data_IF_131380448309
#
_entry.id   IF_131380448309
#
_cell.length_a   1.000
_cell.length_b   1.000
_cell.length_c   1.000
_cell.angle_alpha   90.00
_cell.angle_beta   90.00
_cell.angle_gamma   90.00
#
_symmetry.space_group_name_H-M   'P 1'
#
loop_
_entity.id
_entity.type
_entity.pdbx_description
1 polymer ?
#
# COMPACT_ATOMS: atom_id res chain seq x y z
N UNK A 1 34.80 35.25 -40.91
CA UNK A 1 33.91 34.96 -41.39
C UNK A 1 32.94 33.36 -41.08
N UNK A 2 33.84 32.49 -42.19
CA UNK A 2 33.54 31.13 -41.35
C UNK A 2 33.20 30.73 -40.35
N UNK A 3 34.30 31.22 -39.19
CA UNK A 3 34.72 30.67 -38.00
C UNK A 3 33.00 31.19 -36.83
N UNK A 4 33.13 32.83 -37.06
CA UNK A 4 32.23 33.19 -36.65
C UNK A 4 30.80 32.29 -36.87
N UNK A 5 30.25 32.19 -38.38
CA UNK A 5 29.16 31.31 -38.31
C UNK A 5 29.54 30.28 -37.94
N UNK A 6 30.09 29.33 -37.92
CA UNK A 6 30.77 28.32 -37.17
C UNK A 6 29.94 27.88 -35.32
N UNK A 7 30.57 29.32 -34.87
CA UNK A 7 30.27 29.44 -33.74
C UNK A 7 28.58 29.55 -33.39
N UNK A 8 28.18 30.50 -34.69
CA UNK A 8 26.87 31.30 -34.31
C UNK A 8 25.89 29.89 -34.06
N UNK A 9 26.29 28.94 -35.10
CA UNK A 9 25.45 27.42 -35.63
C UNK A 9 25.49 26.62 -34.05
N UNK A 10 26.81 26.95 -33.44
CA UNK A 10 27.14 25.86 -32.58
C UNK A 10 26.19 26.13 -31.22
N UNK A 11 25.75 27.67 -30.82
CA UNK A 11 25.30 28.31 -29.99
C UNK A 11 23.65 27.91 -30.26
N UNK A 12 23.36 28.70 -31.74
CA UNK A 12 21.73 28.20 -32.13
C UNK A 12 21.30 26.09 -31.46
N UNK A 13 22.29 25.35 -31.95
CA UNK A 13 22.24 24.15 -31.94
C UNK A 13 22.47 23.56 -29.87
N UNK A 14 23.01 24.05 -29.12
CA UNK A 14 22.87 24.38 -27.72
C UNK A 14 21.60 24.61 -27.18
N UNK A 15 21.31 25.81 -27.57
CA UNK A 15 19.69 26.54 -27.61
C UNK A 15 18.44 25.52 -27.70
N UNK A 16 19.13 24.85 -28.98
CA UNK A 16 17.63 24.19 -29.12
C UNK A 16 17.91 22.43 -28.24
N UNK A 17 19.00 22.05 -27.70
CA UNK A 17 19.13 21.06 -27.32
C UNK A 17 18.40 21.26 -25.85
N UNK A 18 18.86 22.42 -25.34
CA UNK A 18 18.22 22.44 -24.09
C UNK A 18 16.73 22.99 -23.96
N UNK A 19 15.77 23.85 -24.90
CA UNK A 19 14.91 23.78 -24.99
C UNK A 19 13.54 22.48 -25.07
N UNK A 20 14.35 21.85 -25.76
CA UNK A 20 13.41 20.52 -26.28
C UNK A 20 13.75 19.80 -25.03
N UNK A 21 14.97 19.55 -24.45
CA UNK A 21 14.86 18.91 -23.60
C UNK A 21 13.90 19.09 -22.22
N UNK A 22 13.91 20.58 -22.26
CA UNK A 22 12.92 20.80 -21.10
C UNK A 22 11.46 20.40 -20.91
N UNK A 23 11.19 20.97 -22.38
CA UNK A 23 9.89 20.52 -23.27
C UNK A 23 9.29 19.17 -23.08
N UNK A 24 10.64 17.93 -23.29
CA UNK A 24 10.34 16.29 -22.76
C UNK A 24 9.97 16.35 -21.21
N UNK A 25 10.81 16.73 -20.66
CA UNK A 25 10.85 16.48 -19.06
C UNK A 25 9.22 16.69 -18.12
N UNK A 26 8.77 18.46 -19.40
CA UNK A 26 7.89 18.40 -18.61
C UNK A 26 6.25 17.80 -19.35
N UNK A 27 6.50 17.08 -20.02
CA UNK A 27 5.25 16.49 -20.76
C UNK A 27 5.47 15.41 -19.98
N UNK A 28 6.80 14.60 -20.18
CA UNK A 28 6.80 12.99 -19.20
C UNK A 28 6.25 13.49 -17.95
N UNK A 29 6.29 14.78 -16.92
CA UNK A 29 5.59 14.82 -15.84
C UNK A 29 4.21 14.94 -15.89
N UNK A 30 3.62 14.96 -16.73
CA UNK A 30 2.17 15.35 -16.97
C UNK A 30 1.30 14.06 -17.14
N UNK A 31 2.32 13.79 -17.97
CA UNK A 31 1.49 12.10 -18.32
C UNK A 31 1.69 11.18 -17.28
N UNK A 32 2.61 11.43 -16.10
CA UNK A 32 2.80 10.74 -15.24
C UNK A 32 1.87 10.82 -14.13
N UNK A 33 1.23 11.86 -14.45
CA UNK A 33 -0.03 12.46 -13.28
C UNK A 33 -1.39 11.77 -13.67
N UNK A 34 -1.15 11.65 -14.98
CA UNK A 34 -2.71 11.07 -15.44
C UNK A 34 -2.82 9.92 -15.07
N UNK A 35 -1.48 9.29 -15.55
CA UNK A 35 -1.37 7.68 -15.32
C UNK A 35 -1.69 7.41 -13.84
N UNK A 36 -1.04 8.05 -12.76
CA UNK A 36 -1.52 8.11 -11.10
C UNK A 36 -2.55 8.76 -10.85
N UNK A 37 -3.35 9.35 -11.66
CA UNK A 37 -4.90 9.82 -11.28
C UNK A 37 -5.57 8.58 -11.71
N UNK A 38 -5.58 8.13 -13.36
CA UNK A 38 -6.45 6.89 -13.63
C UNK A 38 -6.16 5.65 -12.94
N UNK A 39 -4.81 5.56 -12.43
CA UNK A 39 -4.76 4.41 -11.16
C UNK A 39 -5.34 4.37 -10.05
N UNK A 40 -5.79 5.46 -9.31
CA UNK A 40 -6.26 5.10 -8.32
C UNK A 40 -7.45 5.67 -8.23
N UNK A 41 -8.23 6.05 -9.65
CA UNK A 41 -9.73 5.89 -10.36
C UNK A 41 -9.82 4.63 -10.10
N UNK A 42 -9.08 3.77 -10.60
CA UNK A 42 -9.30 2.43 -10.74
C UNK A 42 -9.52 1.34 -9.24
N UNK A 43 -8.06 1.57 -8.79
CA UNK A 43 -8.06 1.20 -7.37
C UNK A 43 -9.50 1.75 -6.22
N UNK A 44 -10.05 2.76 -6.62
CA UNK A 44 -10.86 3.20 -5.77
C UNK A 44 -12.21 2.41 -6.57
N UNK A 45 -12.36 2.39 -7.61
CA UNK A 45 -13.57 1.38 -7.98
C UNK A 45 -13.86 0.31 -7.66
N UNK A 46 -12.52 -0.73 -7.79
CA UNK A 46 -12.25 -1.92 -7.09
C UNK A 46 -12.35 -2.14 -5.18
N UNK A 47 -11.91 -1.27 -4.77
CA UNK A 47 -12.10 -1.03 -3.46
C UNK A 47 -13.83 -0.88 -3.14
N UNK A 48 -14.53 0.07 -3.92
CA UNK A 48 -15.64 0.17 -4.09
C UNK A 48 -16.89 -0.96 -3.90
N UNK A 49 -16.55 -2.15 -5.38
CA UNK A 49 -17.18 -2.63 -5.58
C UNK A 49 -16.55 -3.70 -4.55
N UNK A 50 -15.80 -3.97 -4.09
CA UNK A 50 -15.08 -5.28 -2.82
C UNK A 50 -16.18 -4.31 -1.62
N UNK A 51 -16.44 -3.47 -1.38
CA UNK A 51 -16.94 -3.15 0.03
C UNK A 51 -18.48 -3.51 0.01
N UNK A 52 -19.08 -3.08 -1.47
CA UNK A 52 -20.36 -3.27 -1.40
C UNK A 52 -20.49 -4.90 -1.21
N UNK A 53 -19.85 -5.95 -2.30
CA UNK A 53 -19.74 -7.03 -2.14
C UNK A 53 -19.50 -7.79 -0.74
N UNK A 54 -18.82 -7.19 0.14
CA UNK A 54 -18.96 -7.94 1.60
C UNK A 54 -20.46 -6.90 2.37
N UNK A 55 -20.32 -5.50 2.04
CA UNK A 55 -21.74 -5.32 2.87
C UNK A 55 -23.33 -5.93 2.33
N UNK A 56 -23.44 -6.56 1.01
CA UNK A 56 -24.10 -7.16 0.55
C UNK A 56 -24.38 -8.55 1.32
N UNK A 57 -23.08 -9.19 1.54
CA UNK A 57 -22.86 -10.60 2.53
C UNK A 57 -23.39 -10.42 3.93
N UNK A 58 -22.80 -8.99 4.46
CA UNK A 58 -22.98 -8.72 5.60
C UNK A 58 -24.55 -8.60 5.67
N UNK A 59 -25.40 -8.07 5.00
CA UNK A 59 -26.57 -7.37 5.25
C UNK A 59 -27.61 -8.43 4.82
N UNK A 60 -27.04 -9.95 4.46
CA UNK A 60 -27.50 -11.22 4.26
C UNK A 60 -28.46 -11.69 5.62
N UNK A 61 -29.62 -11.93 5.60
CA UNK A 61 -30.15 -12.61 6.44
C UNK A 61 -29.50 -13.62 7.78
N UNK A 62 -28.54 -14.59 6.69
CA UNK A 62 -28.18 -15.59 7.19
C UNK A 62 -27.37 -15.11 7.89
N UNK A 63 -26.33 -13.76 7.46
CA UNK A 63 -25.31 -13.43 8.63
C UNK A 63 -25.71 -12.57 9.69
N UNK A 64 -27.13 -11.55 9.44
CA UNK A 64 -27.87 -10.72 10.75
C UNK A 64 -28.51 -12.46 11.80
N UNK A 65 -28.93 -13.58 11.17
CA UNK A 65 -29.45 -14.09 12.07
C UNK A 65 -28.16 -14.43 12.70
N UNK A 66 -27.06 -15.20 12.32
CA UNK A 66 -26.11 -15.51 13.06
C UNK A 66 -25.14 -14.90 13.92
N UNK A 67 -25.27 -13.63 13.65
CA UNK A 67 -24.98 -12.37 14.52
C UNK A 67 -25.89 -12.08 16.04
N UNK A 68 -27.43 -12.72 15.50
CA UNK A 68 -28.11 -12.69 16.99
C UNK A 68 -28.17 -13.47 17.57
N UNK A 69 -27.77 -14.94 17.09
CA UNK A 69 -27.71 -16.17 17.37
C UNK A 69 -26.37 -16.23 18.22
N UNK A 70 -25.05 -15.27 17.83
CA UNK A 70 -23.84 -15.51 18.31
C UNK A 70 -23.99 -14.89 20.18
N UNK A 71 -24.74 -13.49 19.93
CA UNK A 71 -24.92 -12.74 20.54
C UNK A 71 -25.83 -12.86 21.87
N UNK A 72 -26.62 -13.59 21.67
CA UNK A 72 -27.73 -14.20 22.46
C UNK A 72 -27.52 -15.44 23.19
N UNK A 73 -26.60 -15.88 22.66
CA UNK A 73 -25.90 -17.24 23.00
C UNK A 73 -26.84 -18.19 22.68
N UNK A 74 -27.24 -18.37 21.44
CA UNK A 74 -28.23 -19.28 21.20
C UNK A 74 -27.75 -20.10 19.50
N UNK A 75 -27.63 -21.49 20.09
CA UNK A 75 -26.98 -22.36 18.55
C UNK A 75 -28.23 -23.34 18.16
N UNK A 76 -27.32 -23.52 16.71
CA UNK A 76 -28.37 -24.43 16.25
C UNK A 76 -27.93 -25.70 16.28
N UNK A 77 -28.73 -26.46 16.11
CA UNK A 77 -28.69 -28.25 15.98
C UNK A 77 -27.51 -28.19 15.12
N UNK A 78 -26.37 -28.92 15.01
CA UNK A 78 -25.02 -29.18 14.65
C UNK A 78 -23.96 -27.94 14.62
N UNK A 79 -24.35 -26.86 15.60
CA UNK A 79 -23.05 -25.97 16.24
C UNK A 79 -21.91 -26.35 17.70
N UNK A 80 -20.87 -26.50 17.08
CA UNK A 80 -20.15 -27.19 18.19
C UNK A 80 -19.36 -26.11 19.11
N UNK A 81 -19.58 -26.31 20.31
CA UNK A 81 -19.20 -25.54 21.23
C UNK A 81 -17.64 -25.48 21.60
N UNK A 82 -16.64 -24.74 21.07
CA UNK A 82 -15.43 -25.07 21.36
C UNK A 82 -15.40 -23.80 22.68
N UNK A 83 -14.91 -24.44 23.44
CA UNK A 83 -14.13 -24.44 24.75
C UNK A 83 -12.75 -24.07 25.04
N UNK A 84 -12.07 -23.49 24.37
CA UNK A 84 -10.44 -23.40 24.66
C UNK A 84 -10.56 -23.04 26.42
N UNK A 85 -9.88 -24.69 26.86
CA UNK A 85 -9.13 -24.35 27.88
C UNK A 85 -7.96 -22.96 28.16
N UNK A 86 -8.33 -22.14 29.07
CA UNK A 86 -7.26 -21.27 29.66
C UNK A 86 -6.14 -22.12 30.25
N UNK A 87 -4.94 -22.77 28.79
CA UNK A 87 -3.85 -23.11 29.14
C UNK A 87 -3.00 -21.79 29.88
N UNK A 88 -2.91 -21.91 31.06
CA UNK A 88 -2.12 -20.86 32.30
C UNK A 88 -0.77 -20.89 31.06
N UNK A 89 -0.91 -19.64 30.53
CA UNK A 89 -0.04 -19.54 30.02
C UNK A 89 1.53 -19.31 30.97
N UNK A 90 1.71 -20.46 30.14
CA UNK A 90 3.20 -20.79 31.02
C UNK A 90 4.60 -19.24 30.70
N UNK A 91 4.11 -18.49 31.44
CA UNK A 91 5.38 -17.14 31.36
C UNK A 91 6.47 -17.57 31.25
N UNK A 92 7.10 -18.18 29.98
CA UNK A 92 8.29 -18.09 29.56
C UNK A 92 8.76 -16.40 29.08
N UNK A 93 8.54 -15.75 29.64
CA UNK A 93 9.28 -14.69 30.37
C UNK A 93 10.63 -15.01 30.03
N UNK A 94 11.00 -15.25 29.05
CA UNK A 94 12.77 -15.46 28.79
C UNK A 94 13.05 -13.82 29.26
N UNK A 95 13.41 -13.37 30.42
CA UNK A 95 14.18 -11.78 30.97
C UNK A 95 15.15 -11.39 29.34
N UNK A 96 14.67 -10.97 28.27
CA UNK A 96 15.31 -10.20 27.66
C UNK A 96 15.55 -8.65 28.29
N UNK A 97 16.97 -8.97 28.66
CA UNK A 97 18.18 -7.45 28.97
C UNK A 97 17.66 -7.01 28.21
N UNK A 98 17.24 -6.01 28.71
CA UNK A 98 16.18 -4.89 27.42
C UNK A 98 17.82 -4.23 26.91
N UNK A 99 18.31 -4.81 25.49
CA UNK A 99 19.45 -4.04 24.77
C UNK A 99 19.11 -3.27 24.57
N UNK A 100 19.80 -2.26 24.20
CA UNK A 100 19.26 -0.72 23.65
C UNK A 100 18.83 -0.73 22.00
N UNK A 101 17.92 -0.51 21.18
CA UNK A 101 17.70 -0.71 20.62
C UNK A 101 18.99 -0.80 19.03
N UNK A 102 19.76 0.07 19.38
CA UNK A 102 20.70 0.97 18.37
C UNK A 102 21.73 -0.29 18.30
N UNK A 103 22.17 -1.45 19.61
CA UNK A 103 23.00 -2.28 19.07
C UNK A 103 22.27 -3.24 18.70
N UNK A 104 21.37 -3.80 18.35
CA UNK A 104 20.90 -4.70 17.52
C UNK A 104 21.28 -4.27 15.85
N UNK A 105 20.62 -2.83 15.51
CA UNK A 105 20.77 -2.43 14.65
C UNK A 105 22.75 -2.66 13.74
N UNK A 106 23.49 -2.68 14.58
CA UNK A 106 24.41 -2.73 14.25
C UNK A 106 24.87 -4.03 14.21
N UNK A 107 24.85 -4.95 15.09
CA UNK A 107 24.66 -6.25 14.86
C UNK A 107 24.26 -6.84 13.57
N UNK A 108 23.25 -6.48 13.17
CA UNK A 108 22.51 -6.68 11.62
C UNK A 108 23.33 -6.22 10.59
N UNK A 109 23.81 -5.00 10.98
CA UNK A 109 24.75 -4.62 9.86
C UNK A 109 26.71 -5.50 9.59
N UNK A 110 26.93 -5.95 10.59
CA UNK A 110 27.88 -6.24 11.04
C UNK A 110 28.30 -7.53 11.37
N UNK A 111 27.22 -8.62 10.54
CA UNK A 111 26.84 -10.27 10.62
C UNK A 111 27.87 -10.81 10.09
#
# INVERSE_FOLDING_TARGET
>A
MKTFFRSLILVILLVTITAIGRSVYNQSSKFKEINRAESKVSQLEKENEKLKTTLGEENSNFFLEKQARDKLGYQKSGDVLYVVPEKEKASNEEKIAKISNWKEWINLLFR
#
